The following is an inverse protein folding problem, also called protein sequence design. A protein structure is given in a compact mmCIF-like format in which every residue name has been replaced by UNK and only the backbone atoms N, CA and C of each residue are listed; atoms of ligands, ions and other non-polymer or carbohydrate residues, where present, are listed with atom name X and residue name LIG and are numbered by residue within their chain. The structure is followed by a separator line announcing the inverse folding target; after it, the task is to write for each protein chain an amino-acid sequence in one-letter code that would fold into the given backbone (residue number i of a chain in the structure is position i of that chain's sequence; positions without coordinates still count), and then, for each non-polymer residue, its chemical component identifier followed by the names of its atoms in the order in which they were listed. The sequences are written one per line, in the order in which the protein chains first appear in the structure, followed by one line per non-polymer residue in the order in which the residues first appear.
data_IF_743299446511
#
_entry.id   IF_743299446511
#
_cell.length_a   1.000
_cell.length_b   1.000
_cell.length_c   1.000
_cell.angle_alpha   90.00
_cell.angle_beta   90.00
_cell.angle_gamma   90.00
#
_symmetry.space_group_name_H-M   'P 1'
#
loop_
_entity.id
_entity.type
_entity.pdbx_description
1 polymer ?
#
# COMPACT_ATOMS: atom_id res chain seq x y z
N UNK A 1 22.73 -8.75 18.91
CA UNK A 1 23.04 -7.47 19.39
C UNK A 1 23.02 -7.37 20.88
N UNK A 2 24.29 -8.05 21.43
CA UNK A 2 24.33 -7.70 22.76
C UNK A 2 24.87 -5.77 23.16
N UNK A 3 24.22 -5.10 23.30
CA UNK A 3 24.79 -3.88 24.15
C UNK A 3 24.01 -3.74 25.54
N UNK A 4 24.64 -3.84 26.47
CA UNK A 4 23.54 -3.59 27.71
C UNK A 4 22.98 -4.81 28.57
N UNK A 5 23.19 -5.79 28.04
CA UNK A 5 22.41 -6.71 28.97
C UNK A 5 20.89 -7.19 28.29
N UNK A 6 20.23 -5.91 27.61
CA UNK A 6 18.98 -6.71 27.19
C UNK A 6 19.00 -7.85 25.98
N UNK A 7 18.34 -8.58 26.03
CA UNK A 7 18.37 -9.46 25.57
C UNK A 7 16.94 -9.31 24.30
N UNK A 8 16.89 -9.25 22.67
CA UNK A 8 16.38 -8.82 22.08
C UNK A 8 15.24 -10.52 21.56
N UNK A 9 14.16 -11.15 21.94
CA UNK A 9 13.63 -12.16 21.86
C UNK A 9 14.05 -12.64 20.16
N UNK A 10 14.24 -13.72 19.35
CA UNK A 10 14.16 -14.34 17.97
C UNK A 10 13.34 -13.61 17.00
N UNK A 11 11.97 -14.04 17.45
CA UNK A 11 10.58 -13.58 16.86
C UNK A 11 10.81 -12.42 16.92
N UNK A 12 11.10 -11.43 17.59
CA UNK A 12 11.24 -10.19 17.54
C UNK A 12 11.71 -9.50 16.34
N UNK A 13 13.31 -9.76 16.40
CA UNK A 13 14.23 -9.75 15.18
C UNK A 13 13.61 -9.90 14.12
N UNK A 14 12.94 -10.94 13.86
CA UNK A 14 12.57 -11.38 12.53
C UNK A 14 11.35 -10.72 12.43
N UNK A 15 10.46 -10.36 13.28
CA UNK A 15 9.22 -9.52 12.93
C UNK A 15 9.46 -8.11 12.72
N UNK A 16 10.38 -7.47 13.16
CA UNK A 16 10.89 -6.21 13.00
C UNK A 16 11.53 -6.20 11.06
N UNK A 17 12.61 -7.02 11.47
CA UNK A 17 13.13 -7.28 9.74
C UNK A 17 12.42 -7.59 8.74
N UNK A 18 11.35 -8.41 9.17
CA UNK A 18 10.50 -8.09 8.07
C UNK A 18 9.00 -6.89 8.14
N UNK A 19 9.01 -6.64 8.81
CA UNK A 19 8.64 -4.93 9.12
C UNK A 19 9.27 -3.79 8.42
N UNK A 20 10.23 -4.04 8.77
CA UNK A 20 11.54 -2.54 8.35
C UNK A 20 12.19 -2.93 7.17
N UNK A 21 11.59 -3.18 5.86
CA UNK A 21 11.87 -3.78 4.95
C UNK A 21 13.14 -2.75 3.96
N UNK A 22 12.91 -1.41 4.32
CA UNK A 22 12.93 -0.38 3.24
C UNK A 22 14.20 0.65 3.93
N UNK A 23 14.14 0.62 5.09
CA UNK A 23 15.47 1.58 5.35
C UNK A 23 16.43 1.05 6.44
N UNK A 24 17.66 1.36 6.52
CA UNK A 24 18.41 0.66 8.07
C UNK A 24 18.04 1.95 8.79
N UNK A 25 17.60 3.38 8.42
CA UNK A 25 17.87 3.85 9.66
C UNK A 25 16.53 3.78 10.45
N UNK A 26 15.35 3.91 9.98
CA UNK A 26 13.79 2.79 10.84
C UNK A 26 14.09 1.44 11.10
N UNK A 27 15.12 0.38 10.80
CA UNK A 27 15.55 -0.59 11.81
C UNK A 27 15.89 -0.08 13.09
N UNK A 28 17.17 1.10 12.81
CA UNK A 28 17.91 1.66 14.17
C UNK A 28 16.60 2.21 14.83
N UNK A 29 15.81 2.97 14.76
CA UNK A 29 14.57 4.00 15.22
C UNK A 29 13.76 2.99 15.47
N UNK A 30 13.34 1.45 15.43
CA UNK A 30 12.66 0.79 15.89
C UNK A 30 13.23 0.34 16.97
N UNK A 31 14.47 0.08 17.27
CA UNK A 31 15.58 -1.05 18.03
C UNK A 31 15.95 -0.14 19.04
N UNK A 32 16.05 1.09 18.72
CA UNK A 32 16.24 1.75 19.67
C UNK A 32 15.30 2.44 20.32
N UNK A 33 14.15 2.59 20.08
CA UNK A 33 12.72 2.66 20.69
C UNK A 33 11.94 1.89 21.38
N UNK A 34 12.23 -0.02 20.69
CA UNK A 34 12.33 -0.54 21.92
C UNK A 34 13.56 -0.63 23.10
N UNK A 35 14.62 -0.69 23.02
CA UNK A 35 15.40 -0.01 24.72
C UNK A 35 15.06 0.72 25.05
N UNK A 36 14.64 1.71 24.53
CA UNK A 36 14.12 2.82 25.37
C UNK A 36 12.89 3.15 26.27
N UNK A 37 12.22 2.11 25.69
CA UNK A 37 10.50 1.90 26.18
C UNK A 37 11.04 0.41 27.86
N UNK A 38 11.70 -0.57 27.19
CA UNK A 38 12.24 -1.63 27.62
C UNK A 38 12.80 -1.01 29.05
N UNK A 39 13.30 0.02 28.77
CA UNK A 39 14.43 0.43 30.18
C UNK A 39 13.24 1.66 31.31
N UNK A 40 12.47 2.06 30.26
CA UNK A 40 11.94 3.19 30.81
C UNK A 40 10.60 2.10 31.57
N UNK A 41 10.08 1.65 31.04
CA UNK A 41 9.01 0.58 31.58
C UNK A 41 9.26 -0.70 32.68
N UNK A 42 10.45 -0.66 32.57
CA UNK A 42 11.09 -1.74 33.17
C UNK A 42 10.45 -3.05 32.65
N UNK A 43 10.05 -3.20 31.35
CA UNK A 43 9.25 -4.27 31.27
C UNK A 43 9.98 -5.04 29.47
N UNK A 44 9.97 -6.60 29.79
CA UNK A 44 10.61 -7.35 29.00
C UNK A 44 10.25 -7.06 27.69
N UNK A 45 11.36 -7.50 26.24
CA UNK A 45 10.81 -6.97 25.27
C UNK A 45 9.96 -8.29 24.38
N UNK A 46 8.71 -7.96 23.99
CA UNK A 46 8.18 -9.40 23.51
C UNK A 46 7.47 -8.47 22.11
N UNK A 47 7.02 -9.78 21.45
CA UNK A 47 6.39 -8.96 19.96
C UNK A 47 4.71 -8.27 19.75
N UNK A 48 4.46 -7.89 21.33
CA UNK A 48 3.57 -7.16 21.30
C UNK A 48 4.20 -5.80 21.67
N UNK A 49 4.87 -5.12 22.02
CA UNK A 49 5.67 -4.48 22.48
C UNK A 49 6.33 -3.78 21.30
N UNK A 50 6.97 -5.08 20.61
CA UNK A 50 7.61 -4.44 19.05
C UNK A 50 6.44 -4.10 18.27
N UNK A 51 5.28 -4.55 18.26
CA UNK A 51 4.20 -3.88 17.51
C UNK A 51 4.14 -2.41 17.78
N UNK A 52 3.74 -2.47 18.90
CA UNK A 52 3.56 -0.88 19.56
C UNK A 52 4.80 0.16 19.00
N UNK A 53 5.74 -0.47 19.43
CA UNK A 53 6.92 0.68 19.22
C UNK A 53 7.41 0.93 17.84
N UNK A 54 6.68 0.03 16.77
CA UNK A 54 7.25 -0.11 15.01
C UNK A 54 5.74 0.87 14.91
N UNK A 55 5.10 0.66 15.25
CA UNK A 55 3.23 1.31 14.78
C UNK A 55 4.03 2.93 14.65
N UNK A 56 4.79 3.18 16.15
CA UNK A 56 5.02 4.76 16.40
C UNK A 56 6.12 4.93 15.60
N UNK A 57 7.27 4.22 15.69
CA UNK A 57 8.57 4.76 15.48
C UNK A 57 8.45 4.55 13.05
N UNK A 58 8.13 3.79 13.00
CA UNK A 58 7.40 3.62 11.54
C UNK A 58 6.85 4.28 11.61
N UNK A 59 6.52 5.68 11.05
CA UNK A 59 4.82 6.12 11.09
C UNK A 59 4.55 5.38 10.02
N UNK A 60 3.63 4.59 10.06
CA UNK A 60 2.90 3.59 9.07
C UNK A 60 1.91 5.32 8.97
N UNK A 61 2.03 5.76 8.15
CA UNK A 61 1.33 7.22 7.97
C UNK A 61 0.10 6.40 7.20
N UNK A 62 -0.93 6.38 8.65
CA UNK A 62 -1.96 6.08 8.40
C UNK A 62 -3.14 6.82 7.37
N UNK A 63 -2.39 7.75 6.48
CA UNK A 63 -3.07 8.28 5.24
C UNK A 63 -4.15 7.39 4.18
N UNK A 64 -5.28 7.22 4.97
CA UNK A 64 -6.07 6.64 3.64
C UNK A 64 -5.52 7.05 2.51
N UNK A 65 -5.53 5.59 1.83
CA UNK A 65 -5.24 5.78 0.08
C UNK A 65 -6.17 6.59 -0.78
N UNK A 66 -4.80 7.64 -0.87
CA UNK A 66 -6.03 8.46 -1.53
C UNK A 66 -6.64 8.47 -3.38
N UNK A 67 -7.32 8.87 -3.75
CA UNK A 67 -7.74 8.58 -5.56
C UNK A 67 -6.13 8.77 -6.25
N UNK A 68 -5.72 10.09 -6.06
CA UNK A 68 -4.38 10.66 -6.53
C UNK A 68 -3.62 9.57 -6.42
N UNK A 69 -3.08 9.30 -4.94
CA UNK A 69 -2.38 7.47 -5.00
C UNK A 69 -2.49 7.14 -5.81
N UNK A 70 -3.48 6.53 -6.12
CA UNK A 70 -3.58 5.65 -6.86
C UNK A 70 -3.68 5.78 -8.38
N UNK A 71 -4.07 7.07 -8.74
CA UNK A 71 -3.77 7.06 -10.15
C UNK A 71 -2.27 7.64 -10.49
N UNK A 72 -1.19 8.24 -9.27
CA UNK A 72 0.00 8.58 -10.17
C UNK A 72 0.45 6.73 -10.01
N UNK A 73 0.27 6.05 -9.20
CA UNK A 73 0.59 4.46 -9.66
C UNK A 73 0.78 3.99 -10.71
N UNK A 74 -0.87 3.78 -10.78
CA UNK A 74 -1.28 3.07 -12.27
C UNK A 74 -0.78 3.74 -13.52
N UNK A 75 -0.67 5.16 -13.43
CA UNK A 75 0.01 5.88 -14.53
C UNK A 75 1.44 5.60 -14.71
N UNK A 76 2.10 5.49 -14.03
CA UNK A 76 3.49 4.90 -13.46
C UNK A 76 3.80 3.87 -14.22
N UNK A 77 3.07 3.09 -13.99
CA UNK A 77 3.13 1.75 -14.26
C UNK A 77 2.88 1.32 -15.16
N UNK A 78 1.49 1.68 -16.49
CA UNK A 78 1.03 1.84 -17.68
C UNK A 78 1.78 2.74 -18.46
N UNK A 79 2.94 3.64 -18.03
CA UNK A 79 3.50 4.63 -19.04
C UNK A 79 2.40 5.32 -19.25
N UNK A 80 1.36 6.01 -18.69
CA UNK A 80 0.26 6.95 -19.13
C UNK A 80 0.08 8.12 -18.37
N UNK A 81 -0.10 9.28 -18.96
CA UNK A 81 -0.60 10.35 -18.21
C UNK A 81 -2.00 10.36 -17.48
N UNK A 82 -1.93 11.23 -16.58
CA UNK A 82 -3.35 11.75 -15.25
C UNK A 82 -4.51 11.47 -16.65
N UNK A 83 -3.97 12.99 -17.10
CA UNK A 83 -4.99 13.06 -18.34
C UNK A 83 -5.58 12.61 -19.16
N UNK A 84 -4.88 11.25 -19.47
CA UNK A 84 -5.37 9.81 -20.25
C UNK A 84 -6.18 9.10 -19.46
N UNK A 85 -6.21 9.08 -18.06
CA UNK A 85 -7.53 8.61 -17.23
C UNK A 85 -8.30 9.27 -17.29
N UNK A 86 -8.26 10.72 -17.11
CA UNK A 86 -10.08 11.15 -17.32
C UNK A 86 -10.45 11.38 -18.50
N UNK A 87 -9.44 10.95 -19.60
CA UNK A 87 -9.99 11.64 -20.91
C UNK A 87 -11.30 10.94 -21.18
N UNK A 88 -11.82 10.93 -22.79
CA UNK A 88 -13.27 10.38 -23.06
C UNK A 88 -12.30 9.09 -24.29
N UNK A 89 -10.73 8.88 -24.67
CA UNK A 89 -10.34 8.22 -25.29
C UNK A 89 -10.61 6.53 -25.21
N UNK A 90 -10.65 5.77 -26.22
CA UNK A 90 -10.57 4.51 -26.37
C UNK A 90 -9.53 3.75 -26.55
N UNK A 91 -8.54 4.21 -26.26
CA UNK A 91 -7.18 3.43 -26.79
C UNK A 91 -6.86 2.68 -25.75
N UNK A 92 -6.58 1.32 -26.25
CA UNK A 92 -6.78 0.02 -24.94
C UNK A 92 -6.02 0.14 -23.97
N UNK A 93 -4.48 0.97 -23.98
CA UNK A 93 -3.81 1.06 -22.57
C UNK A 93 -4.39 2.07 -22.05
N UNK A 94 -5.31 2.84 -22.20
CA UNK A 94 -6.31 4.38 -21.56
C UNK A 94 -7.25 3.67 -20.57
N UNK A 95 -7.84 2.41 -21.72
CA UNK A 95 -9.17 1.52 -21.26
C UNK A 95 -8.61 0.75 -20.06
N UNK A 96 -7.53 0.32 -19.90
CA UNK A 96 -7.28 -0.81 -19.24
C UNK A 96 -6.67 0.04 -17.82
N UNK A 97 -5.77 0.95 -18.34
CA UNK A 97 -5.31 1.92 -16.64
C UNK A 97 -6.90 2.53 -16.22
N UNK A 98 -7.96 2.73 -16.95
CA UNK A 98 -8.96 3.49 -16.14
C UNK A 98 -9.71 1.92 -15.25
N UNK A 99 -9.64 0.83 -15.69
CA UNK A 99 -10.03 -0.05 -15.36
C UNK A 99 -9.97 -0.39 -14.03
N UNK A 100 -8.31 -0.03 -13.87
CA UNK A 100 -7.52 -1.15 -13.04
C UNK A 100 -7.47 0.17 -11.80
N UNK A 101 -7.47 1.18 -12.34
CA UNK A 101 -8.01 2.75 -11.35
C UNK A 101 -8.91 2.34 -10.58
N UNK A 102 -10.10 2.00 -11.25
CA UNK A 102 -11.64 1.96 -10.98
C UNK A 102 -11.12 0.93 -9.55
N UNK A 103 -10.76 -0.25 -10.07
CA UNK A 103 -11.01 -1.50 -9.62
C UNK A 103 -9.98 -1.44 -7.90
N UNK A 104 -9.05 -0.63 -8.32
CA UNK A 104 -8.24 -0.35 -6.73
C UNK A 104 -8.71 0.73 -5.63
N UNK A 105 -9.52 1.85 -6.46
CA UNK A 105 -10.14 2.73 -5.47
C UNK A 105 -11.39 2.00 -4.99
N UNK A 106 -12.13 1.07 -5.91
CA UNK A 106 -13.46 0.47 -5.02
C UNK A 106 -12.59 -0.63 -4.29
N UNK A 107 -11.66 -1.51 -4.32
CA UNK A 107 -10.73 -2.48 -3.44
C UNK A 107 -10.19 -1.67 -1.93
N UNK A 108 -9.71 -0.37 -2.16
CA UNK A 108 -8.53 0.23 -0.83
C UNK A 108 -9.27 1.27 -0.46
N UNK A 109 -10.10 2.07 -1.04
CA UNK A 109 -11.03 3.05 -0.98
C UNK A 109 -12.34 2.43 -0.07
N UNK A 110 -13.16 3.54 0.65
CA UNK A 110 -14.12 3.14 1.52
C UNK A 110 -15.26 4.25 0.63
N UNK A 111 -14.81 4.71 -0.83
CA UNK A 111 -15.36 5.42 -2.02
C UNK A 111 -16.36 4.57 -2.63
N UNK A 112 -17.73 5.42 -2.82
CA UNK A 112 -18.73 4.91 -3.83
C UNK A 112 -18.40 5.35 -4.87
N UNK A 113 -18.86 3.94 -5.86
CA UNK A 113 -18.73 3.60 -7.11
C UNK A 113 -19.45 5.05 -8.09
N UNK A 114 -20.43 5.89 -7.47
CA UNK A 114 -20.59 6.89 -8.12
C UNK A 114 -19.79 7.89 -7.69
N UNK A 115 -18.97 8.12 -6.68
CA UNK A 115 -17.58 8.62 -6.23
C UNK A 115 -16.53 8.75 -7.60
N UNK A 116 -16.07 7.12 -7.46
CA UNK A 116 -14.67 6.65 -8.38
C UNK A 116 -15.01 7.31 -9.79
N UNK A 117 -16.59 7.20 -10.16
CA UNK A 117 -16.75 7.67 -11.36
C UNK A 117 -16.52 8.82 -11.97
N UNK A 118 -16.82 9.52 -11.12
CA UNK A 118 -16.48 11.26 -11.44
C UNK A 118 -15.03 11.71 -10.99
N UNK A 119 -14.38 10.64 -10.25
CA UNK A 119 -12.83 11.60 -10.07
C UNK A 119 -12.25 10.28 -11.56
N UNK A 120 -12.76 9.60 -12.19
CA UNK A 120 -12.28 8.76 -13.30
C UNK A 120 -12.30 9.04 -14.58
N UNK A 121 -12.98 10.23 -14.43
CA UNK A 121 -13.30 11.22 -15.96
C UNK A 121 -14.74 11.07 -16.17
N UNK A 122 -15.53 11.62 -15.02
CA UNK A 122 -16.69 11.78 -14.82
C UNK A 122 -17.76 10.79 -15.20
N UNK A 123 -17.41 9.41 -14.85
CA UNK A 123 -17.99 8.23 -15.61
C UNK A 123 -18.98 7.67 -14.42
N UNK A 124 -20.31 7.00 -15.10
CA UNK A 124 -21.53 6.67 -14.05
C UNK A 124 -20.74 5.61 -13.11
N UNK A 125 -21.60 5.20 -12.14
CA UNK A 125 -21.26 4.28 -11.27
C UNK A 125 -21.65 2.62 -11.86
N UNK A 126 -22.13 2.53 -12.97
CA UNK A 126 -22.11 1.24 -13.62
C UNK A 126 -21.48 1.31 -14.76
N UNK A 127 -20.20 2.28 -14.94
CA UNK A 127 -19.33 1.80 -16.14
C UNK A 127 -18.05 1.21 -14.41
N UNK A 128 -18.13 1.74 -13.53
CA UNK A 128 -16.95 1.68 -12.73
C UNK A 128 -17.35 0.01 -11.83
N UNK A 129 -19.06 -0.30 -11.88
CA UNK A 129 -19.27 -1.54 -11.41
C UNK A 129 -18.20 -2.51 -12.71
N UNK A 130 -18.84 -2.31 -13.94
CA UNK A 130 -18.49 -3.10 -15.09
C UNK A 130 -16.85 -2.96 -14.95
N UNK A 131 -16.09 -1.71 -14.78
CA UNK A 131 -14.92 -2.14 -15.04
C UNK A 131 -14.06 -3.06 -13.69
N UNK A 132 -14.63 -2.87 -12.89
CA UNK A 132 -14.01 -3.84 -11.77
C UNK A 132 -14.74 -5.37 -11.99
N UNK A 133 -15.49 -5.83 -12.61
CA UNK A 133 -16.05 -7.46 -12.88
C UNK A 133 -15.37 -7.62 -14.09
N UNK A 134 -15.11 -7.06 -15.35
CA UNK A 134 -13.88 -7.02 -15.93
C UNK A 134 -12.29 -7.47 -15.72
N UNK A 135 -12.03 -6.33 -14.77
CA UNK A 135 -10.57 -6.45 -14.09
C UNK A 135 -10.40 -8.02 -12.93
N UNK A 136 -11.58 -8.33 -12.56
CA UNK A 136 -11.71 -9.49 -11.76
C UNK A 136 -11.47 -10.83 -12.62
N UNK A 137 -12.49 -10.97 -13.92
CA UNK A 137 -12.72 -11.98 -14.99
C UNK A 137 -11.41 -11.75 -15.15
N UNK A 138 -10.34 -10.63 -15.73
CA UNK A 138 -9.26 -10.49 -16.59
C UNK A 138 -8.27 -11.76 -15.34
N UNK A 139 -7.92 -11.13 -13.87
CA UNK A 139 -7.53 -11.92 -13.31
C UNK A 139 -7.20 -13.39 -13.19
N UNK A 140 -8.38 -13.61 -13.03
CA UNK A 140 -9.09 -15.15 -13.03
C UNK A 140 -8.08 -16.24 -14.39
N UNK A 141 -8.10 -15.76 -15.51
CA UNK A 141 -7.53 -15.97 -16.66
C UNK A 141 -5.87 -15.44 -16.88
N UNK A 142 -5.28 -14.67 -16.78
CA UNK A 142 -4.56 -14.25 -17.30
C UNK A 142 -3.37 -13.49 -15.93
N UNK A 143 -2.50 -14.75 -15.54
CA UNK A 143 -1.27 -14.86 -14.88
C UNK A 143 -0.65 -13.63 -14.59
N UNK A 144 -0.22 -13.27 -16.07
CA UNK A 144 0.81 -11.92 -16.09
C UNK A 144 0.08 -10.95 -15.28
N UNK A 145 -1.38 -10.37 -15.97
CA UNK A 145 -2.07 -9.83 -15.55
C UNK A 145 -2.50 -9.41 -13.74
N UNK A 146 -2.21 -11.03 -13.20
CA UNK A 146 -2.55 -10.51 -12.06
C UNK A 146 -0.95 -9.88 -11.17
N UNK A 147 0.31 -10.48 -11.85
CA UNK A 147 1.49 -10.37 -11.42
C UNK A 147 1.76 -8.78 -11.63
N UNK A 148 1.05 -8.22 -12.74
CA UNK A 148 1.07 -6.58 -12.69
C UNK A 148 0.34 -6.00 -11.85
N UNK A 149 -0.81 -6.65 -11.61
CA UNK A 149 -1.63 -5.78 -10.22
C UNK A 149 -1.43 -5.92 -8.91
N UNK A 150 -0.62 -7.12 -8.97
CA UNK A 150 0.19 -7.70 -7.91
C UNK A 150 1.16 -6.07 -6.65
N UNK A 151 1.94 -5.87 -7.97
CA UNK A 151 3.29 -5.07 -8.54
C UNK A 151 2.92 -3.45 -7.86
N UNK A 152 1.71 -3.16 -8.66
CA UNK A 152 0.77 -2.00 -8.53
C UNK A 152 0.18 -1.72 -6.92
N UNK A 153 -0.46 -3.23 -6.20
CA UNK A 153 -0.51 -2.83 -5.37
C UNK A 153 0.47 -2.83 -3.85
N UNK A 154 1.13 -3.39 -4.23
CA UNK A 154 2.60 -3.77 -3.62
C UNK A 154 3.12 -2.13 -3.22
N UNK A 155 3.33 -1.46 -4.91
CA UNK A 155 4.14 -0.44 -4.51
C UNK A 155 2.65 0.88 -3.80
N UNK A 156 1.53 0.69 -3.58
CA UNK A 156 0.61 1.32 -3.31
C UNK A 156 0.65 1.34 -1.65
N UNK A 157 1.23 -0.16 -1.14
CA UNK A 157 1.41 -0.18 0.31
C UNK A 157 2.84 0.43 0.41
N UNK A 158 3.80 0.24 -0.36
CA UNK A 158 5.07 0.89 0.06
C UNK A 158 4.95 2.84 0.14
N UNK A 159 4.35 3.47 -0.39
CA UNK A 159 4.26 5.01 0.07
C UNK A 159 3.34 4.98 1.00
N UNK A 160 3.16 4.23 2.06
CA UNK A 160 2.50 4.70 3.12
C UNK A 160 3.85 4.49 3.94
N UNK A 161 4.57 3.98 3.74
CA UNK A 161 5.71 3.69 4.35
C UNK A 161 7.13 4.58 4.04
N UNK A 162 7.13 5.24 3.01
CA UNK A 162 7.84 7.20 2.65
C UNK A 162 7.75 8.14 3.63
#
# INVERSE_FOLDING_TARGET
IRRDGLQIPADVVAFISQTCNGSVRDLEGAINGLLAYSIVYNSNIDIRLAERVIKRAVKIDDHPLTMDDIIDKVCHHFNVTPTAIHSKSRKREFVVARQVTMFLAAKHTKMPASRIGKLVGNRDHSTVIHSCTKVEQRLKLDADFRDELTSIENSLKLKNNE
#
